data_IF_552929131759
#
_entry.id   IF_552929131759
#
_cell.length_a   1.000
_cell.length_b   1.000
_cell.length_c   1.000
_cell.angle_alpha   90.00
_cell.angle_beta   90.00
_cell.angle_gamma   90.00
#
_symmetry.space_group_name_H-M   'P 1'
#
loop_
_entity.id
_entity.type
_entity.pdbx_description
1 polymer ?
#
# COMPACT_ATOMS: atom_id res chain seq x y z
N UNK A 1 60.14 0.20 9.30
CA UNK A 1 59.31 -0.54 8.25
C UNK A 1 57.95 -0.60 8.11
N UNK A 2 57.16 -0.19 8.05
CA UNK A 2 55.74 0.03 8.46
C UNK A 2 54.85 -1.31 7.85
N UNK A 3 54.19 -1.71 9.01
CA UNK A 3 53.01 -2.38 9.11
C UNK A 3 51.57 -2.01 9.62
N UNK A 4 50.81 -1.63 8.76
CA UNK A 4 49.20 -0.87 8.69
C UNK A 4 48.83 -2.22 8.92
N UNK A 5 47.74 -2.66 9.55
CA UNK A 5 47.29 -3.38 9.41
C UNK A 5 45.55 -3.01 9.30
N UNK A 6 45.25 -3.16 8.38
CA UNK A 6 43.53 -2.50 7.90
C UNK A 6 42.42 -3.33 8.08
N UNK A 7 41.74 -3.12 9.11
CA UNK A 7 40.82 -3.60 10.03
C UNK A 7 39.92 -2.88 8.89
N UNK A 8 39.23 -4.25 8.35
CA UNK A 8 37.88 -4.11 7.85
C UNK A 8 36.66 -4.50 8.33
N UNK A 9 36.11 -2.84 9.43
CA UNK A 9 35.20 -3.29 10.00
C UNK A 9 34.00 -3.06 8.99
N UNK A 10 33.48 -4.81 8.60
CA UNK A 10 32.07 -4.63 8.19
C UNK A 10 30.56 -4.52 9.25
N UNK A 11 30.66 -3.27 8.95
CA UNK A 11 29.42 -2.62 9.69
C UNK A 11 28.11 -3.03 8.67
N UNK A 12 27.51 -4.57 9.26
CA UNK A 12 26.38 -4.99 9.20
C UNK A 12 25.26 -4.27 9.84
N UNK A 13 24.84 -2.68 8.90
CA UNK A 13 23.63 -2.16 9.41
C UNK A 13 23.13 -3.45 9.56
N UNK A 14 22.46 -3.44 10.54
CA UNK A 14 21.12 -4.57 10.88
C UNK A 14 19.81 -3.50 10.41
N UNK A 15 19.56 -4.44 8.95
CA UNK A 15 18.37 -3.34 8.05
C UNK A 15 16.91 -4.51 9.32
N UNK A 16 16.40 -3.10 9.76
CA UNK A 16 15.50 -3.59 10.51
C UNK A 16 13.87 -3.77 9.09
N UNK A 17 14.21 -5.45 9.24
CA UNK A 17 12.62 -6.00 8.53
C UNK A 17 11.51 -5.23 8.84
N UNK A 18 10.54 -4.88 7.67
CA UNK A 18 9.47 -4.58 8.03
C UNK A 18 8.18 -5.77 7.75
N UNK A 19 7.34 -5.29 8.83
CA UNK A 19 5.81 -6.12 8.01
C UNK A 19 4.84 -5.78 7.48
N UNK A 20 4.04 -6.36 6.50
CA UNK A 20 3.35 -5.60 6.07
C UNK A 20 2.16 -4.97 7.14
N UNK A 21 1.24 -5.34 7.85
CA UNK A 21 0.94 -4.74 9.13
C UNK A 21 1.45 -3.67 9.49
N UNK A 22 2.56 -3.25 9.91
CA UNK A 22 3.45 -2.35 10.36
C UNK A 22 3.65 -0.91 9.34
N UNK A 23 3.37 -1.46 7.68
CA UNK A 23 3.59 -0.78 6.98
C UNK A 23 2.22 -0.37 6.48
N UNK A 24 1.24 -1.35 6.82
CA UNK A 24 -0.64 -0.83 6.44
C UNK A 24 -0.77 0.33 7.65
N UNK A 25 -0.50 0.09 9.07
CA UNK A 25 -0.88 0.95 9.85
C UNK A 25 -0.66 2.28 9.52
N UNK A 26 0.84 2.44 9.48
CA UNK A 26 1.47 3.76 8.70
C UNK A 26 0.57 3.89 7.57
N UNK A 27 0.09 3.65 6.57
CA UNK A 27 -0.17 4.21 5.61
C UNK A 27 -1.64 4.21 5.14
N UNK A 28 -2.40 3.39 6.54
CA UNK A 28 -4.21 3.63 6.17
C UNK A 28 -4.40 4.64 6.79
N UNK A 29 -3.70 5.41 7.61
CA UNK A 29 -3.95 7.18 8.23
C UNK A 29 -4.26 8.05 7.23
N UNK A 30 -4.05 7.96 5.61
CA UNK A 30 -4.01 8.87 4.73
C UNK A 30 -5.02 8.79 3.94
N UNK A 31 -5.64 7.59 4.23
CA UNK A 31 -7.03 7.53 3.99
C UNK A 31 -7.87 7.78 5.01
N UNK A 32 -9.29 8.38 4.37
CA UNK A 32 -10.69 8.51 5.31
C UNK A 32 -11.21 6.99 5.45
N UNK A 33 -11.39 6.82 6.89
CA UNK A 33 -12.51 5.32 7.53
C UNK A 33 -13.43 5.13 6.46
N UNK A 34 -14.45 5.95 5.95
CA UNK A 34 -15.54 5.43 5.17
C UNK A 34 -15.15 6.27 3.66
N UNK A 35 -15.22 6.23 2.75
CA UNK A 35 -15.47 6.36 1.22
C UNK A 35 -16.93 6.43 0.46
N UNK A 36 -17.60 7.60 0.18
CA UNK A 36 -18.75 8.03 -0.69
C UNK A 36 -18.45 7.11 -1.87
N UNK A 37 -18.94 5.75 -2.76
CA UNK A 37 -18.65 5.47 -4.12
C UNK A 37 -20.35 6.05 -4.82
N UNK A 38 -20.92 7.17 -4.71
CA UNK A 38 -22.19 6.91 -5.49
C UNK A 38 -22.12 7.52 -6.36
N UNK A 39 -20.93 8.18 -6.75
CA UNK A 39 -20.40 8.80 -7.75
C UNK A 39 -19.99 8.09 -9.41
N UNK A 40 -19.91 6.23 -8.56
CA UNK A 40 -19.58 5.33 -9.47
C UNK A 40 -20.07 5.16 -11.25
N UNK A 41 -19.21 5.69 -11.82
CA UNK A 41 -19.74 5.44 -13.34
C UNK A 41 -19.03 4.30 -14.09
N UNK A 42 -20.03 3.81 -15.21
CA UNK A 42 -19.84 2.09 -15.82
C UNK A 42 -19.16 1.21 -15.20
N UNK A 43 -19.78 1.13 -14.02
CA UNK A 43 -19.34 -0.20 -12.88
C UNK A 43 -20.20 -1.77 -13.77
N UNK A 44 -19.47 -2.30 -13.42
CA UNK A 44 -19.52 -3.25 -13.71
C UNK A 44 -18.37 -4.67 -13.25
N UNK A 45 -18.97 -6.10 -13.54
CA UNK A 45 -18.16 -7.17 -13.04
C UNK A 45 -16.08 -6.78 -12.88
N UNK A 46 -15.64 -6.42 -11.55
CA UNK A 46 -14.30 -6.07 -12.16
C UNK A 46 -13.68 -4.81 -12.70
N UNK A 47 -14.51 -4.01 -13.02
CA UNK A 47 -14.25 -2.37 -13.58
C UNK A 47 -15.44 -1.18 -12.88
N UNK A 48 -14.61 -0.04 -13.15
CA UNK A 48 -16.05 0.60 -12.76
C UNK A 48 -14.99 2.28 -12.46
N UNK A 49 -15.55 3.27 -12.65
CA UNK A 49 -14.73 4.33 -12.01
C UNK A 49 -15.54 5.31 -11.14
N UNK A 50 -14.71 5.51 -9.63
CA UNK A 50 -15.41 6.64 -8.89
C UNK A 50 -14.16 7.43 -8.51
N UNK A 51 -14.82 8.78 -9.07
CA UNK A 51 -13.81 10.01 -9.35
C UNK A 51 -13.26 10.14 -7.58
N UNK A 52 -14.12 10.42 -6.60
CA UNK A 52 -14.27 10.51 -5.24
C UNK A 52 -12.97 9.77 -4.55
N UNK A 53 -13.25 8.40 -4.94
CA UNK A 53 -12.03 6.98 -4.69
C UNK A 53 -10.69 7.53 -5.64
N UNK A 54 -10.72 7.96 -6.67
CA UNK A 54 -9.37 8.62 -7.00
C UNK A 54 -8.59 9.85 -6.45
N UNK A 55 -10.01 10.78 -6.22
CA UNK A 55 -9.36 11.80 -5.44
C UNK A 55 -8.53 11.72 -4.23
N UNK A 56 -9.18 10.65 -3.33
CA UNK A 56 -8.38 10.61 -2.15
C UNK A 56 -7.49 9.77 -2.65
N UNK A 57 -6.97 8.96 -3.24
CA UNK A 57 -6.10 7.98 -3.74
C UNK A 57 -4.84 9.38 -4.20
N UNK A 58 -4.94 10.19 -4.69
CA UNK A 58 -4.40 11.42 -5.31
C UNK A 58 -3.61 11.93 -4.25
N UNK A 59 -4.46 12.36 -3.31
CA UNK A 59 -4.70 13.10 -1.80
C UNK A 59 -3.36 12.75 -1.42
N UNK A 60 -3.64 11.38 -0.59
CA UNK A 60 -2.68 10.24 -0.26
C UNK A 60 -1.29 10.34 -0.94
N UNK A 61 -1.24 10.40 -1.95
CA UNK A 61 0.52 10.06 -3.06
C UNK A 61 0.94 11.24 -2.59
N UNK A 62 0.03 12.51 -2.39
CA UNK A 62 0.58 14.02 -2.87
C UNK A 62 0.78 14.12 -1.27
N UNK A 63 0.42 14.06 -0.02
CA UNK A 63 0.83 13.39 1.22
C UNK A 63 2.11 12.79 1.65
N UNK A 64 2.38 11.77 1.20
CA UNK A 64 3.46 10.74 0.88
C UNK A 64 4.45 10.99 -0.43
N UNK A 65 4.68 11.90 -0.90
CA UNK A 65 5.54 12.23 -1.47
C UNK A 65 6.89 11.92 -1.15
N UNK A 66 7.54 12.28 0.32
CA UNK A 66 8.64 12.51 0.81
C UNK A 66 8.80 11.35 1.68
N UNK A 67 7.37 10.33 1.96
CA UNK A 67 7.62 9.38 2.60
C UNK A 67 8.24 7.74 2.15
N UNK A 68 8.98 6.44 2.70
CA UNK A 68 9.68 5.93 2.04
C UNK A 68 8.60 5.15 1.32
N UNK A 69 9.52 4.26 -0.31
CA UNK A 69 8.75 3.95 -1.09
C UNK A 69 7.62 2.57 -0.56
N UNK A 70 8.10 2.07 0.62
CA UNK A 70 7.24 1.14 1.07
C UNK A 70 5.83 1.98 1.40
N UNK A 71 5.83 2.82 2.29
CA UNK A 71 3.94 3.79 1.92
C UNK A 71 4.05 4.46 0.83
N UNK A 72 4.38 4.59 0.01
CA UNK A 72 4.46 4.66 -1.76
C UNK A 72 3.02 3.46 -2.40
N UNK A 73 4.35 2.11 -2.44
CA UNK A 73 3.59 1.49 -2.60
C UNK A 73 2.46 0.76 -1.99
N UNK A 74 2.38 0.60 -0.58
CA UNK A 74 1.28 0.50 0.25
C UNK A 74 -0.10 1.55 0.19
N UNK A 75 0.31 2.84 -0.26
CA UNK A 75 -0.87 3.48 -0.85
C UNK A 75 -1.57 3.04 -2.05
N UNK A 76 -0.77 2.42 -2.96
CA UNK A 76 -1.23 2.45 -4.13
C UNK A 76 -2.26 0.47 -3.94
N UNK A 77 -1.60 0.11 -3.04
CA UNK A 77 -1.64 -1.27 -2.39
C UNK A 77 -3.56 -1.21 -1.94
N UNK A 78 -3.65 -0.08 -0.92
CA UNK A 78 -4.64 0.57 -0.23
C UNK A 78 -5.82 0.94 -1.21
N UNK A 79 -5.60 1.96 -2.04
CA UNK A 79 -6.20 2.41 -3.32
C UNK A 79 -6.89 0.64 -4.18
N UNK A 80 -6.30 0.18 -4.65
CA UNK A 80 -6.56 -1.44 -5.07
C UNK A 80 -7.56 -2.01 -4.51
N UNK A 81 -7.48 -2.21 -3.09
CA UNK A 81 -8.66 -2.81 -2.53
C UNK A 81 -9.69 -2.21 -2.33
N UNK A 82 -9.74 -0.52 -1.55
CA UNK A 82 -10.81 -0.04 -1.83
C UNK A 82 -11.21 0.00 -2.94
N UNK A 83 -11.13 -0.01 -4.59
CA UNK A 83 -11.78 -0.21 -5.67
C UNK A 83 -12.28 -0.88 -5.55
N UNK A 84 -11.77 -2.45 -5.77
CA UNK A 84 -12.48 -3.88 -5.20
C UNK A 84 -13.84 -3.89 -4.62
N UNK A 85 -13.16 -3.41 -3.46
CA UNK A 85 -14.92 -3.10 -2.38
C UNK A 85 -15.76 -2.26 -2.85
N UNK A 86 -15.62 -1.30 -3.84
CA UNK A 86 -16.27 -0.23 -4.32
C UNK A 86 -17.41 -0.61 -5.41
N UNK A 87 -16.25 -1.41 -6.13
CA UNK A 87 -17.06 -2.37 -7.31
C UNK A 87 -18.47 -2.92 -6.86
N UNK A 88 -17.48 -4.23 -5.81
CA UNK A 88 -18.35 -5.07 -5.18
C UNK A 88 -19.71 -4.15 -4.27
N UNK A 89 -19.40 -3.25 -3.53
CA UNK A 89 -20.66 -2.76 -2.87
C UNK A 89 -21.32 -2.03 -4.23
N UNK A 90 -20.75 -1.10 -4.30
CA UNK A 90 -22.09 -0.50 -5.70
C UNK A 90 -23.00 -1.34 -6.55
N UNK A 91 -22.54 -2.74 -6.61
CA UNK A 91 -23.07 -3.96 -7.65
C UNK A 91 -23.75 -4.43 -7.01
N UNK A 92 -24.17 -4.24 -5.47
CA UNK A 92 -24.94 -4.46 -4.04
C UNK A 92 -25.75 -3.46 -3.85
N UNK A 93 -25.57 -2.12 -4.52
CA UNK A 93 -26.64 -1.05 -3.94
C UNK A 93 -25.87 -0.61 -2.71
N UNK A 94 -24.97 -0.43 -2.46
CA UNK A 94 -24.36 -0.12 -0.95
C UNK A 94 -23.77 1.37 -1.88
N UNK A 95 -23.55 2.65 -1.40
CA UNK A 95 -23.27 3.95 -1.75
C UNK A 95 -21.39 4.14 -0.99
N UNK A 96 -21.22 3.36 -0.28
CA UNK A 96 -20.35 3.68 0.82
C UNK A 96 -19.41 2.69 0.85
N UNK A 97 -17.99 2.12 0.98
CA UNK A 97 -16.86 1.44 1.52
C UNK A 97 -16.25 2.17 2.68
N UNK A 98 -16.06 0.88 3.91
CA UNK A 98 -15.74 1.56 4.66
C UNK A 98 -14.23 0.30 5.26
N UNK A 99 -13.46 1.00 5.65
CA UNK A 99 -11.90 0.41 5.94
C UNK A 99 -11.54 -0.84 6.60
N UNK A 100 -12.71 -1.11 7.75
CA UNK A 100 -12.69 -1.76 8.13
C UNK A 100 -13.34 -3.52 7.00
N UNK A 101 -14.02 -2.89 6.06
CA UNK A 101 -14.52 -3.99 4.68
C UNK A 101 -13.40 -4.67 4.21
N UNK A 102 -12.00 -3.86 3.69
CA UNK A 102 -10.79 -3.85 3.05
C UNK A 102 -10.51 -5.62 3.02
N UNK A 103 -10.37 -6.13 1.87
CA UNK A 103 -9.83 -7.91 1.92
C UNK A 103 -8.38 -7.34 1.93
N UNK A 104 -8.08 -7.39 3.34
CA UNK A 104 -6.48 -7.61 3.69
C UNK A 104 -5.49 -8.59 2.69
N UNK A 105 -5.97 -9.37 2.51
CA UNK A 105 -5.61 -10.71 1.68
C UNK A 105 -5.35 -10.40 0.01
N UNK A 106 -6.25 -9.72 -0.17
CA UNK A 106 -6.09 -8.85 -1.80
C UNK A 106 -5.04 -7.90 -1.33
N UNK A 107 -5.06 -7.18 -0.57
CA UNK A 107 -4.33 -5.94 -0.61
C UNK A 107 -2.79 -5.86 -0.24
N UNK A 108 -2.68 -7.36 0.89
CA UNK A 108 -1.13 -8.09 0.79
C UNK A 108 -0.40 -8.56 -0.93
N UNK A 109 -1.69 -9.36 -1.12
CA UNK A 109 -0.92 -9.40 -2.61
C UNK A 109 -0.42 -8.37 -3.65
N UNK A 110 -1.70 -7.37 -3.89
CA UNK A 110 -1.63 -6.05 -4.54
C UNK A 110 0.15 -5.35 -4.06
N UNK A 111 0.34 -5.62 -3.29
CA UNK A 111 1.57 -4.70 -2.61
C UNK A 111 2.62 -5.34 -2.33
N UNK A 112 2.74 -6.58 -2.36
CA UNK A 112 3.55 -7.58 -2.11
C UNK A 112 4.15 -7.70 -4.03
N UNK A 113 2.97 -7.88 -4.96
CA UNK A 113 3.30 -7.81 -6.61
C UNK A 113 3.67 -6.56 -7.04
N UNK A 114 3.39 -5.31 -6.20
CA UNK A 114 4.47 -3.96 -6.61
C UNK A 114 5.51 -3.92 -5.79
N UNK A 115 6.14 -4.74 -4.89
CA UNK A 115 6.85 -4.55 -4.14
C UNK A 115 7.99 -5.88 -5.24
N UNK A 116 7.98 -6.57 -5.76
CA UNK A 116 9.02 -7.77 -6.27
C UNK A 116 9.35 -6.54 -7.88
N UNK A 117 8.60 -5.60 -8.13
CA UNK A 117 9.47 -4.43 -9.23
C UNK A 117 10.52 -3.45 -8.55
N UNK A 118 10.67 -4.20 -7.06
CA UNK A 118 11.92 -3.41 -6.91
C UNK A 118 12.86 -4.36 -5.56
N UNK A 119 13.53 -5.14 -6.24
CA UNK A 119 14.69 -5.88 -5.70
C UNK A 119 15.00 -5.33 -4.40
N UNK A 120 15.49 -4.26 -4.24
CA UNK A 120 16.14 -3.49 -2.88
C UNK A 120 15.43 -3.19 -1.64
N UNK A 121 13.88 -3.35 -1.91
CA UNK A 121 12.80 -2.93 -1.06
C UNK A 121 12.16 -4.51 -0.89
N UNK A 122 12.58 -5.48 -1.88
CA UNK A 122 11.91 -6.95 -1.02
C UNK A 122 12.74 -7.46 -0.09
N UNK A 123 14.57 -7.38 -0.31
CA UNK A 123 15.22 -7.46 0.76
C UNK A 123 15.47 -6.82 2.25
N UNK A 124 14.37 -5.79 2.21
CA UNK A 124 14.04 -5.18 3.67
C UNK A 124 12.44 -5.75 4.01
N UNK A 125 11.93 -5.96 3.15
CA UNK A 125 10.60 -6.83 3.57
C UNK A 125 10.31 -8.10 4.43
N UNK A 126 9.60 -8.37 5.61
CA UNK A 126 10.00 -9.82 5.88
C UNK A 126 8.33 -9.92 5.43
N UNK A 127 7.91 -11.16 4.93
CA UNK A 127 6.73 -11.93 4.64
C UNK A 127 6.33 -12.38 5.99
N UNK A 128 5.09 -12.30 6.26
CA UNK A 128 4.38 -12.99 7.69
C UNK A 128 4.10 -14.40 7.40
N UNK A 129 5.32 -15.45 7.72
CA UNK A 129 5.56 -17.03 7.78
C UNK A 129 4.76 -17.39 8.97
#
# INVERSE_FOLDING_TARGET
MKSYIFGYYTHFKKTKQLMFEDIYNQAIIYYPSEIDISDGKKVEKGSGYFEALSKYWSQAELKTEKESDFIQLMIWGIFCAYHKRAIDNFLNGKKKVCSQELDMEYLKFRFEESLLLNPELVAQYKTDT
#
